data_IF_513187058869
#
_entry.id   IF_513187058869
#
_cell.length_a   1.000
_cell.length_b   1.000
_cell.length_c   1.000
_cell.angle_alpha   90.00
_cell.angle_beta   90.00
_cell.angle_gamma   90.00
#
_symmetry.space_group_name_H-M   'P 1'
#
loop_
_entity.id
_entity.type
_entity.pdbx_description
1 polymer ?
#
# COMPACT_ATOMS: atom_id res chain seq x y z
N UNK A 1 33.50 17.96 -24.83
CA UNK A 1 32.97 17.05 -25.12
C UNK A 1 31.76 16.71 -23.57
N UNK A 2 32.22 17.05 -22.65
CA UNK A 2 31.75 16.98 -20.95
C UNK A 2 30.45 17.77 -21.12
N UNK A 3 30.20 18.92 -21.46
CA UNK A 3 29.77 20.35 -21.48
C UNK A 3 28.46 20.17 -22.26
N UNK A 4 28.55 19.49 -23.32
CA UNK A 4 27.61 19.33 -24.65
C UNK A 4 26.91 17.72 -24.33
N UNK A 5 27.18 16.73 -23.70
CA UNK A 5 26.72 15.52 -23.27
C UNK A 5 26.07 15.94 -21.45
N UNK A 6 26.13 16.89 -20.74
CA UNK A 6 25.70 17.39 -19.69
C UNK A 6 23.99 18.04 -20.00
N UNK A 7 24.37 19.22 -21.36
CA UNK A 7 23.33 19.51 -21.73
C UNK A 7 22.19 18.78 -22.36
N UNK A 8 22.76 18.04 -23.22
CA UNK A 8 21.84 16.96 -23.92
C UNK A 8 20.77 16.15 -22.95
N UNK A 9 21.58 16.09 -21.77
CA UNK A 9 20.59 14.97 -21.05
C UNK A 9 19.58 15.78 -20.53
N UNK A 10 20.21 17.04 -19.69
CA UNK A 10 19.26 18.15 -19.10
C UNK A 10 18.24 17.88 -20.14
N UNK A 11 18.47 18.43 -21.51
CA UNK A 11 17.59 18.94 -22.27
C UNK A 11 16.30 17.41 -22.34
N UNK A 12 16.88 16.31 -22.50
CA UNK A 12 15.78 14.86 -22.29
C UNK A 12 15.34 14.57 -20.98
N UNK A 13 15.69 15.11 -20.03
CA UNK A 13 14.99 14.77 -18.93
C UNK A 13 14.10 15.70 -18.66
N UNK A 14 13.86 17.44 -18.95
CA UNK A 14 12.93 18.09 -19.35
C UNK A 14 12.16 17.69 -20.56
N UNK A 15 12.05 16.98 -21.15
CA UNK A 15 11.56 16.54 -22.13
C UNK A 15 10.35 15.63 -21.68
N UNK A 16 11.06 14.82 -21.04
CA UNK A 16 10.49 13.67 -20.46
C UNK A 16 9.32 14.09 -18.90
N UNK A 17 10.09 15.33 -18.14
CA UNK A 17 8.88 15.50 -17.53
C UNK A 17 8.02 16.40 -18.21
N UNK A 18 8.16 16.93 -19.09
CA UNK A 18 6.43 17.74 -19.53
C UNK A 18 5.55 16.62 -19.90
N UNK A 19 6.55 15.55 -20.75
CA UNK A 19 5.63 14.60 -21.26
C UNK A 19 4.48 13.46 -20.18
N UNK A 20 5.56 13.63 -19.04
CA UNK A 20 4.85 12.90 -17.84
C UNK A 20 3.48 13.83 -17.36
N UNK A 21 4.11 15.22 -17.35
CA UNK A 21 3.14 15.70 -16.77
C UNK A 21 1.63 16.06 -17.30
N UNK A 22 2.01 15.97 -18.81
CA UNK A 22 0.60 16.37 -19.33
C UNK A 22 -0.27 14.48 -19.48
N UNK A 23 0.65 13.73 -19.51
CA UNK A 23 -0.28 12.10 -19.27
C UNK A 23 -0.41 12.14 -17.86
N UNK A 24 -0.07 12.58 -16.48
CA UNK A 24 -0.57 13.09 -15.48
C UNK A 24 -2.04 13.46 -16.06
N UNK A 25 -2.04 15.14 -16.31
CA UNK A 25 -3.22 16.08 -16.04
C UNK A 25 -4.20 15.14 -17.05
N UNK A 26 -4.15 14.53 -18.18
CA UNK A 26 -4.99 14.11 -19.03
C UNK A 26 -5.52 12.98 -18.71
N UNK A 27 -5.11 12.49 -17.92
CA UNK A 27 -5.47 10.97 -16.95
C UNK A 27 -6.22 11.55 -15.98
N UNK A 28 -5.67 12.12 -15.47
CA UNK A 28 -6.58 12.29 -14.09
C UNK A 28 -7.95 13.10 -14.20
N UNK A 29 -7.82 14.03 -15.33
CA UNK A 29 -8.93 15.11 -15.85
C UNK A 29 -10.03 13.86 -16.04
N UNK A 30 -9.41 12.78 -16.78
CA UNK A 30 -10.76 11.86 -17.49
C UNK A 30 -11.47 10.80 -16.01
N UNK A 31 -10.70 11.40 -15.19
CA UNK A 31 -11.04 10.16 -13.87
C UNK A 31 -12.11 10.88 -13.33
N UNK A 32 -12.11 12.30 -13.44
CA UNK A 32 -13.01 13.78 -12.61
C UNK A 32 -14.27 12.65 -13.26
N UNK A 33 -14.53 12.25 -14.74
CA UNK A 33 -15.74 11.96 -14.72
C UNK A 33 -15.56 10.71 -15.73
N UNK A 34 -15.21 9.57 -14.82
CA UNK A 34 -14.76 8.21 -14.87
C UNK A 34 -15.84 7.62 -15.89
N UNK A 35 -15.69 6.85 -17.02
CA UNK A 35 -16.25 6.10 -18.02
C UNK A 35 -16.80 4.58 -16.90
N UNK A 36 -18.18 4.85 -18.02
CA UNK A 36 -19.17 3.97 -17.39
C UNK A 36 -18.87 2.41 -17.12
N UNK A 37 -18.13 1.89 -18.20
CA UNK A 37 -18.09 0.94 -18.40
C UNK A 37 -16.67 0.72 -17.51
N UNK A 38 -16.65 -0.88 -16.85
CA UNK A 38 -15.82 -0.90 -16.14
C UNK A 38 -14.21 -1.99 -16.97
N UNK A 39 -14.28 -1.96 -18.20
CA UNK A 39 -13.22 -2.19 -18.62
C UNK A 39 -12.49 -1.22 -19.17
N UNK A 40 -13.08 0.08 -19.16
CA UNK A 40 -12.74 1.23 -19.78
C UNK A 40 -11.96 1.91 -18.63
N UNK A 41 -12.39 1.56 -17.44
CA UNK A 41 -12.61 2.39 -16.57
C UNK A 41 -10.97 1.80 -15.58
N UNK A 42 -10.93 0.49 -15.96
CA UNK A 42 -9.56 -0.45 -15.35
C UNK A 42 -8.51 0.08 -16.59
N UNK A 43 -8.57 0.34 -17.88
CA UNK A 43 -7.89 0.70 -18.88
C UNK A 43 -7.66 1.80 -18.62
N UNK A 44 -8.16 2.95 -18.00
CA UNK A 44 -7.81 4.24 -17.62
C UNK A 44 -6.68 4.41 -16.02
N UNK A 45 -7.29 3.72 -15.20
CA UNK A 45 -6.89 3.41 -13.73
C UNK A 45 -5.50 2.77 -13.71
N UNK A 46 -5.25 1.93 -15.05
CA UNK A 46 -3.90 1.05 -15.15
C UNK A 46 -2.96 2.25 -15.88
N UNK A 47 -3.38 2.78 -17.14
CA UNK A 47 -2.79 4.42 -17.62
C UNK A 47 -2.27 4.98 -16.31
N UNK A 48 -3.20 5.69 -15.08
CA UNK A 48 -2.93 6.47 -14.04
C UNK A 48 -1.53 6.02 -13.02
N UNK A 49 -2.17 4.17 -12.84
CA UNK A 49 -1.17 4.28 -12.20
C UNK A 49 0.15 4.00 -13.02
N UNK A 50 0.53 3.50 -13.98
CA UNK A 50 1.43 3.45 -15.15
C UNK A 50 2.35 4.99 -15.08
N UNK A 51 1.74 5.83 -14.56
CA UNK A 51 1.89 7.11 -15.16
C UNK A 51 2.71 7.83 -13.49
N UNK A 52 1.64 7.64 -12.41
CA UNK A 52 2.06 7.51 -11.23
C UNK A 52 3.69 6.77 -10.22
N UNK A 53 3.67 5.85 -11.17
CA UNK A 53 5.18 4.98 -10.59
C UNK A 53 5.73 5.53 -11.19
N UNK A 54 6.28 6.17 -12.25
CA UNK A 54 7.08 7.22 -12.75
C UNK A 54 7.46 7.91 -11.87
N UNK A 55 6.84 8.10 -11.10
CA UNK A 55 6.73 10.19 -10.26
C UNK A 55 7.52 9.57 -9.20
N UNK A 56 8.61 10.42 -9.07
CA UNK A 56 9.53 10.32 -7.54
C UNK A 56 8.84 10.95 -6.11
N UNK A 57 9.12 10.69 -5.04
CA UNK A 57 8.68 11.21 -3.99
C UNK A 57 9.07 13.30 -4.58
N UNK A 58 7.74 13.94 -3.44
CA UNK A 58 8.27 14.86 -3.97
C UNK A 58 8.69 15.78 -4.63
N UNK A 59 7.75 15.71 -5.77
CA UNK A 59 8.00 16.02 -6.99
C UNK A 59 7.93 17.78 -7.36
N UNK A 60 8.32 18.02 -8.63
CA UNK A 60 8.35 19.58 -8.75
C UNK A 60 6.60 19.98 -8.81
N UNK A 61 6.72 21.23 -8.71
CA UNK A 61 5.54 21.91 -8.42
C UNK A 61 4.69 21.97 -9.74
N UNK A 62 4.97 21.43 -10.67
CA UNK A 62 4.22 21.50 -12.18
C UNK A 62 4.02 20.30 -11.80
N UNK A 63 4.27 19.04 -11.22
CA UNK A 63 4.06 17.55 -12.02
C UNK A 63 2.53 17.88 -10.23
N UNK A 64 3.01 18.12 -9.37
CA UNK A 64 2.09 18.10 -8.28
C UNK A 64 0.89 19.18 -8.99
N UNK A 65 0.75 20.01 -9.11
CA UNK A 65 0.17 20.78 -10.39
C UNK A 65 -0.76 19.44 -11.20
N UNK A 66 -0.04 19.21 -12.08
CA UNK A 66 -0.77 17.74 -12.74
C UNK A 66 -1.32 16.73 -12.24
N UNK A 67 -1.04 16.40 -10.81
CA UNK A 67 -1.67 15.06 -10.31
C UNK A 67 -2.86 15.45 -9.37
N UNK A 68 -3.12 17.25 -9.10
CA UNK A 68 -4.25 17.61 -8.33
C UNK A 68 -5.70 16.55 -8.87
N UNK A 69 -5.83 16.66 -10.40
CA UNK A 69 -7.02 16.42 -10.73
C UNK A 69 -7.25 14.48 -10.37
N UNK A 70 -6.25 13.75 -10.30
CA UNK A 70 -6.27 12.42 -10.03
C UNK A 70 -6.38 12.10 -8.58
N UNK A 71 -5.65 12.94 -7.42
CA UNK A 71 -6.12 13.65 -6.40
C UNK A 71 -7.31 13.55 -5.58
N UNK A 72 -8.31 14.32 -6.80
CA UNK A 72 -9.70 14.73 -6.35
C UNK A 72 -10.67 13.33 -6.50
N UNK A 73 -10.34 13.00 -7.96
CA UNK A 73 -10.85 11.51 -8.72
C UNK A 73 -11.01 10.58 -8.36
N UNK A 74 -9.43 10.26 -7.09
CA UNK A 74 -9.67 8.88 -6.73
C UNK A 74 -10.22 8.28 -5.63
N UNK A 75 -10.53 9.61 -5.06
CA UNK A 75 -10.91 9.44 -3.52
C UNK A 75 -12.82 9.66 -3.70
N UNK A 76 -13.20 9.82 -4.96
CA UNK A 76 -14.64 10.36 -5.02
C UNK A 76 -15.66 8.93 -4.79
N UNK A 77 -16.43 9.22 -3.89
CA UNK A 77 -17.42 8.14 -3.63
C UNK A 77 -17.38 7.15 -4.88
N UNK A 78 -17.90 7.63 -5.68
CA UNK A 78 -18.12 6.86 -7.63
C UNK A 78 -16.70 5.81 -7.82
N UNK A 79 -15.87 6.35 -7.33
CA UNK A 79 -15.06 5.21 -7.30
C UNK A 79 -14.68 4.53 -6.32
N UNK A 80 -14.59 4.47 -5.02
CA UNK A 80 -14.07 4.34 -3.62
C UNK A 80 -15.49 3.28 -3.36
N UNK A 81 -16.46 3.43 -3.99
CA UNK A 81 -17.74 2.87 -3.43
C UNK A 81 -18.01 1.60 -4.50
N UNK A 82 -17.24 1.92 -5.48
CA UNK A 82 -17.47 0.49 -7.08
C UNK A 82 -17.65 -0.95 -6.63
N UNK A 83 -18.43 -1.58 -7.28
CA UNK A 83 -18.61 -2.62 -6.34
C UNK A 83 -17.82 -3.57 -6.90
N UNK A 84 -17.27 -3.45 -8.62
CA UNK A 84 -16.50 -4.84 -9.16
C UNK A 84 -14.57 -4.46 -8.62
N UNK A 85 -14.74 -5.97 -8.25
CA UNK A 85 -12.99 -6.38 -7.22
C UNK A 85 -11.90 -5.60 -8.07
N UNK A 86 -11.83 -5.62 -9.63
CA UNK A 86 -10.90 -5.25 -9.81
C UNK A 86 -10.68 -3.45 -10.06
N UNK A 87 -12.14 -3.17 -10.20
CA UNK A 87 -11.57 -1.55 -9.65
C UNK A 87 -11.08 -1.01 -8.50
N UNK A 88 -11.74 -2.10 -7.71
CA UNK A 88 -10.76 -1.81 -6.30
C UNK A 88 -9.44 -1.51 -6.02
N UNK A 89 -9.21 -2.92 -6.64
CA UNK A 89 -7.51 -3.26 -6.89
C UNK A 89 -6.64 -1.81 -7.98
N UNK A 90 -7.22 -1.86 -8.40
CA UNK A 90 -6.39 -1.29 -9.31
C UNK A 90 -6.32 0.32 -8.64
N UNK A 91 -7.63 0.77 -8.26
CA UNK A 91 -8.07 1.86 -7.21
C UNK A 91 -6.69 2.46 -5.94
N UNK A 92 -6.99 1.02 -5.16
CA UNK A 92 -6.37 0.96 -4.71
C UNK A 92 -4.76 0.97 -4.66
N UNK A 93 -3.64 0.58 -5.76
CA UNK A 93 -2.59 0.62 -6.62
C UNK A 93 -2.48 1.75 -7.05
N UNK A 94 -3.11 2.77 -7.34
CA UNK A 94 -3.21 4.16 -7.91
C UNK A 94 -2.84 5.10 -6.59
N UNK A 95 -4.10 4.30 -5.12
CA UNK A 95 -4.10 5.60 -4.46
C UNK A 95 -2.52 5.27 -3.45
N UNK A 96 -2.16 4.00 -3.65
CA UNK A 96 -0.65 3.27 -2.48
C UNK A 96 -0.16 4.78 -3.43
N UNK A 97 0.69 4.37 -4.95
CA UNK A 97 1.29 5.28 -6.12
C UNK A 97 1.06 6.81 -5.30
N UNK A 98 -0.11 7.25 -4.88
CA UNK A 98 -0.23 9.20 -4.81
C UNK A 98 0.31 9.02 -3.23
N UNK A 99 0.03 7.92 -2.61
CA UNK A 99 0.37 8.30 -1.11
C UNK A 99 1.92 8.25 -1.12
N UNK A 100 2.57 7.22 -2.01
CA UNK A 100 3.97 7.40 -2.13
C UNK A 100 4.51 8.56 -2.31
N UNK A 101 4.12 9.08 -3.35
CA UNK A 101 4.62 10.40 -3.77
C UNK A 101 4.35 11.46 -2.84
N UNK A 102 3.44 11.89 -1.98
CA UNK A 102 3.34 12.90 -1.39
C UNK A 102 3.29 12.58 0.46
N UNK A 103 4.10 11.17 0.29
CA UNK A 103 4.80 11.17 1.57
C UNK A 103 5.99 12.16 2.06
N UNK A 104 6.69 12.71 3.27
CA UNK A 104 5.22 12.58 4.60
C UNK A 104 3.92 12.92 4.82
N UNK A 105 4.03 14.23 3.82
CA UNK A 105 2.99 15.29 4.48
C UNK A 105 1.53 14.38 4.03
N UNK A 106 1.16 13.46 3.10
CA UNK A 106 0.17 12.57 2.71
C UNK A 106 -0.78 13.55 1.88
N UNK A 107 -1.18 12.80 1.13
CA UNK A 107 -2.33 13.96 -0.02
C UNK A 107 -3.96 14.35 0.61
N UNK A 108 -4.66 13.76 1.56
CA UNK A 108 -5.33 13.45 2.64
C UNK A 108 -5.46 13.81 3.31
N UNK A 109 -6.86 14.73 4.10
CA UNK A 109 -7.50 14.76 5.44
C UNK A 109 -7.37 13.16 6.10
N UNK A 110 -7.77 12.96 7.61
CA UNK A 110 -7.91 12.08 8.32
C UNK A 110 -8.81 11.22 7.71
N UNK A 111 -9.66 11.77 8.01
CA UNK A 111 -11.20 10.79 7.08
C UNK A 111 -10.98 10.28 6.19
N UNK A 112 -10.27 10.46 5.03
CA UNK A 112 -10.29 10.69 3.52
C UNK A 112 -9.24 9.31 3.66
N UNK A 113 -7.98 9.61 4.62
CA UNK A 113 -6.72 9.10 4.46
C UNK A 113 -7.56 7.39 5.04
N UNK A 114 -8.21 7.11 6.08
CA UNK A 114 -8.99 6.09 6.60
C UNK A 114 -9.46 5.40 5.33
N UNK A 115 -10.34 6.22 4.45
CA UNK A 115 -11.18 4.84 3.25
C UNK A 115 -9.73 4.72 2.20
N UNK A 116 -9.35 5.11 2.39
CA UNK A 116 -8.02 4.98 1.69
C UNK A 116 -6.97 3.82 2.08
N UNK A 117 -7.43 3.72 3.44
CA UNK A 117 -6.34 2.76 4.47
C UNK A 117 -6.69 1.17 4.04
N UNK A 118 -8.40 1.96 4.09
CA UNK A 118 -8.97 0.31 4.20
C UNK A 118 -9.49 -0.35 2.74
N UNK A 119 -9.39 0.72 2.05
CA UNK A 119 -9.61 -0.09 0.23
C UNK A 119 -8.13 -0.59 0.25
N UNK A 120 -6.85 0.00 0.83
CA UNK A 120 -5.64 -0.70 -0.04
C UNK A 120 -5.73 -2.30 1.09
N UNK A 121 -6.32 -2.29 2.46
CA UNK A 121 -5.93 -3.29 3.04
C UNK A 121 -6.89 -4.49 2.04
N UNK A 122 -8.22 -4.27 1.97
CA UNK A 122 -8.82 -5.07 1.49
C UNK A 122 -8.67 -5.62 -0.14
N UNK A 123 -7.24 -5.03 -0.52
CA UNK A 123 -6.50 -5.23 -1.76
C UNK A 123 -5.82 -6.55 -1.29
N UNK A 124 -5.61 -6.99 0.40
CA UNK A 124 -5.10 -8.28 0.58
C UNK A 124 -5.58 -9.38 0.13
N UNK A 125 -7.22 -9.49 0.60
CA UNK A 125 -7.78 -10.30 0.45
C UNK A 125 -7.66 -11.66 0.15
N UNK A 126 -7.29 -11.39 -1.47
CA UNK A 126 -7.07 -12.86 -2.46
C UNK A 126 -5.64 -12.71 -2.68
N UNK A 127 -4.74 -12.42 -2.23
CA UNK A 127 -2.91 -12.00 -2.26
C UNK A 127 -2.56 -13.68 -2.53
N UNK A 128 -3.33 -14.72 -1.80
CA UNK A 128 -3.05 -15.90 -2.14
C UNK A 128 -3.54 -16.68 -3.70
N UNK A 129 -4.22 -15.94 -4.40
CA UNK A 129 -4.36 -16.49 -5.72
C UNK A 129 -3.93 -15.75 -6.21
N UNK A 130 -2.89 -17.00 -7.17
CA UNK A 130 -1.92 -16.96 -8.52
C UNK A 130 -2.58 -16.67 -9.43
N UNK A 131 -4.12 -17.37 -9.48
CA UNK A 131 -4.56 -16.96 -11.32
C UNK A 131 -5.64 -15.92 -11.41
N UNK A 132 -5.73 -15.13 -10.18
CA UNK A 132 -6.01 -14.38 -10.59
C UNK A 132 -5.16 -13.04 -11.01
N UNK A 133 -6.02 -12.26 -12.16
CA UNK A 133 -5.24 -11.50 -13.02
C UNK A 133 -4.59 -10.01 -12.45
N UNK A 134 -4.91 -10.16 -11.03
CA UNK A 134 -4.74 -8.86 -9.82
C UNK A 134 -3.26 -9.30 -8.77
N UNK A 135 -3.00 -10.70 -9.26
CA UNK A 135 -1.94 -11.09 -8.32
C UNK A 135 -0.73 -9.96 -7.97
N UNK A 136 -0.40 -9.72 -9.18
CA UNK A 136 0.86 -8.67 -9.72
C UNK A 136 0.69 -7.51 -9.13
N UNK A 137 -0.79 -6.85 -8.97
CA UNK A 137 -0.42 -6.03 -8.51
C UNK A 137 -1.11 -5.72 -7.11
N UNK A 138 -1.24 -6.59 -6.50
CA UNK A 138 -1.74 -6.83 -5.32
C UNK A 138 -0.61 -7.05 -4.19
N UNK A 139 0.52 -7.52 -4.97
CA UNK A 139 2.18 -7.51 -4.53
C UNK A 139 3.03 -6.11 -4.73
N UNK A 140 2.35 -5.33 -5.90
CA UNK A 140 2.79 -4.37 -5.70
C UNK A 140 2.52 -3.22 -4.59
N UNK A 141 1.33 -3.43 -4.58
CA UNK A 141 0.79 -2.79 -3.15
C UNK A 141 1.17 -3.21 -1.76
N UNK A 142 1.42 -3.70 -1.74
CA UNK A 142 1.93 -4.88 -0.25
C UNK A 142 3.32 -3.89 -0.50
N UNK A 143 4.02 -4.46 -1.00
CA UNK A 143 5.82 -3.65 -1.32
C UNK A 143 5.44 -2.00 -1.42
N UNK A 144 4.79 -0.96 -2.34
CA UNK A 144 4.49 0.23 -2.22
C UNK A 144 4.52 0.07 -0.61
N UNK A 145 3.27 -0.22 0.34
CA UNK A 145 2.79 0.06 1.49
C UNK A 145 3.99 -0.16 2.70
N UNK A 146 4.65 -1.45 2.57
CA UNK A 146 6.04 -1.26 3.39
C UNK A 146 7.13 -0.39 3.28
N UNK A 147 6.88 0.44 1.94
CA UNK A 147 8.18 0.69 1.22
C UNK A 147 8.05 2.07 2.12
N UNK A 148 7.26 2.90 1.87
CA UNK A 148 6.32 4.02 2.66
C UNK A 148 6.00 4.30 3.71
N UNK A 149 5.77 2.90 4.39
CA UNK A 149 5.46 2.99 6.03
C UNK A 149 4.04 2.94 6.22
N UNK A 150 3.14 3.16 5.45
CA UNK A 150 1.48 2.84 5.88
C UNK A 150 1.07 2.67 6.54
N UNK A 151 1.72 1.80 7.46
CA UNK A 151 1.18 0.85 9.07
C UNK A 151 1.23 2.25 9.59
N UNK A 152 2.50 3.13 9.39
CA UNK A 152 2.55 4.14 11.07
C UNK A 152 1.44 4.96 10.87
N UNK A 153 1.11 5.50 9.58
CA UNK A 153 -0.25 6.63 9.08
C UNK A 153 -1.22 5.95 9.96
N UNK A 154 -1.68 4.52 9.89
CA UNK A 154 -2.66 3.47 10.17
C UNK A 154 -2.46 4.45 11.83
N UNK A 155 -1.04 3.85 12.38
CA UNK A 155 -0.75 4.45 14.38
C UNK A 155 -1.35 5.61 14.54
N UNK A 156 -1.02 6.40 13.26
CA UNK A 156 -0.99 8.12 14.01
C UNK A 156 -2.70 8.22 13.73
N UNK A 157 -3.08 7.53 13.04
CA UNK A 157 -4.84 7.56 12.68
C UNK A 157 -5.62 6.87 13.71
N UNK A 158 -5.08 5.94 14.47
CA UNK A 158 -5.78 4.63 15.54
C UNK A 158 -6.72 4.34 14.69
N UNK A 159 -6.53 3.51 13.74
CA UNK A 159 -6.88 2.65 12.90
C UNK A 159 -6.86 1.11 13.45
N UNK A 160 -7.05 0.70 14.60
CA UNK A 160 -6.69 -0.75 15.06
C UNK A 160 -7.46 -1.59 14.49
N UNK A 161 -8.50 -1.47 14.13
CA UNK A 161 -9.66 -2.47 14.19
C UNK A 161 -9.02 -2.91 12.75
N UNK A 162 -8.62 -1.81 11.90
CA UNK A 162 -8.05 -2.18 10.06
C UNK A 162 -6.52 -2.82 10.66
N UNK A 163 -5.77 -2.42 11.46
CA UNK A 163 -4.76 -2.70 11.30
C UNK A 163 -4.49 -4.65 11.70
N UNK A 164 -5.50 -4.65 12.75
CA UNK A 164 -5.94 -6.22 13.12
C UNK A 164 -6.35 -7.02 12.29
N UNK A 165 -7.32 -6.18 11.33
CA UNK A 165 -7.74 -6.88 10.00
C UNK A 165 -6.80 -7.35 9.26
N UNK A 166 -6.11 -6.23 9.14
CA UNK A 166 -4.43 -6.53 8.15
C UNK A 166 -3.33 -8.45 8.07
N UNK A 167 -3.03 -7.95 9.65
CA UNK A 167 -2.34 -8.82 10.40
C UNK A 167 -3.58 -10.24 10.08
N UNK A 168 -4.49 -10.57 10.18
CA UNK A 168 -5.64 -11.88 10.08
C UNK A 168 -5.35 -11.94 8.38
N UNK A 169 -5.16 -11.00 7.31
CA UNK A 169 -5.27 -11.27 6.44
C UNK A 169 -3.80 -11.73 5.49
N UNK A 170 -2.78 -11.10 5.91
CA UNK A 170 -1.61 -11.56 5.90
C UNK A 170 -1.20 -12.74 6.64
N UNK A 171 -1.53 -13.27 7.63
CA UNK A 171 -1.38 -14.59 7.93
C UNK A 171 -2.29 -15.94 7.08
N UNK A 172 -3.45 -15.60 6.75
CA UNK A 172 -4.45 -16.43 5.87
C UNK A 172 -4.15 -16.23 4.54
N UNK A 173 -3.66 -15.46 4.03
CA UNK A 173 -3.01 -15.10 2.80
C UNK A 173 -2.18 -15.52 2.46
N UNK A 174 -0.84 -15.20 2.85
CA UNK A 174 0.56 -15.80 2.75
C UNK A 174 1.02 -17.36 2.36
N UNK A 175 1.42 -17.82 1.52
CA UNK A 175 1.76 -19.16 1.14
C UNK A 175 2.97 -19.13 0.03
N UNK A 176 3.51 -20.66 0.71
CA UNK A 176 4.92 -20.84 0.35
C UNK A 176 5.94 -20.87 -1.08
N UNK A 177 4.74 -20.83 -1.63
CA UNK A 177 4.89 -20.35 -3.56
C UNK A 177 5.15 -18.69 -3.72
N UNK A 178 4.80 -17.96 -2.57
CA UNK A 178 5.07 -16.18 -2.57
C UNK A 178 6.36 -16.15 -2.83
N UNK A 179 6.62 -15.38 -3.77
CA UNK A 179 7.98 -14.76 -3.96
C UNK A 179 7.80 -14.05 -2.47
N UNK A 180 10.00 -14.02 -2.29
CA UNK A 180 10.31 -14.02 -0.81
C UNK A 180 9.98 -12.31 -0.38
N UNK A 181 10.00 -11.40 -1.64
CA UNK A 181 9.42 -10.08 -1.04
C UNK A 181 8.11 -10.19 -0.85
N UNK A 182 7.04 -10.59 -0.86
CA UNK A 182 5.79 -10.80 0.31
C UNK A 182 5.85 -11.19 1.20
N UNK A 183 6.71 -12.13 1.53
CA UNK A 183 7.23 -12.42 3.14
C UNK A 183 7.78 -11.49 3.59
N UNK A 184 9.07 -10.99 3.49
CA UNK A 184 9.92 -9.95 3.90
C UNK A 184 9.12 -8.62 3.83
N UNK A 185 7.93 -8.11 2.87
CA UNK A 185 7.21 -7.08 3.29
C UNK A 185 5.78 -7.26 3.73
N UNK A 186 4.99 -8.53 4.07
CA UNK A 186 3.99 -8.44 6.04
C UNK A 186 5.15 -8.38 6.65
N UNK A 187 6.14 -8.93 6.64
CA UNK A 187 6.98 -9.05 8.35
C UNK A 187 7.00 -7.52 8.66
N UNK A 188 8.33 -7.14 7.62
CA UNK A 188 8.14 -5.72 8.04
C UNK A 188 7.13 -4.43 8.33
N UNK A 189 5.93 -4.68 8.00
CA UNK A 189 4.69 -3.90 8.26
C UNK A 189 4.33 -4.79 9.65
N UNK A 190 4.32 -5.94 9.43
CA UNK A 190 3.74 -6.22 10.25
C UNK A 190 4.70 -5.78 11.81
N UNK A 191 5.97 -5.74 11.91
CA UNK A 191 7.05 -5.78 12.75
C UNK A 191 6.85 -4.13 13.14
N UNK A 192 7.29 -3.43 12.12
CA UNK A 192 7.04 -1.63 12.10
C UNK A 192 5.55 -1.25 13.30
N UNK A 193 4.90 -2.13 13.10
CA UNK A 193 3.33 -1.65 13.93
C UNK A 193 3.66 -2.02 15.00
N UNK A 194 4.25 -3.29 15.45
CA UNK A 194 4.40 -3.29 17.25
C UNK A 194 5.80 -2.36 17.38
N UNK A 195 6.51 -2.44 17.08
CA UNK A 195 7.79 -1.12 17.21
C UNK A 195 7.70 0.16 17.67
N UNK A 196 6.27 0.72 16.58
CA UNK A 196 6.32 1.98 16.47
C UNK A 196 5.01 2.04 17.56
N UNK A 197 4.01 1.20 18.08
CA UNK A 197 3.31 1.28 19.09
C UNK A 197 3.62 1.62 20.55
N UNK A 198 3.28 2.66 20.70
CA UNK A 198 3.41 3.33 22.00
C UNK A 198 3.28 2.59 23.46
N UNK A 199 1.70 2.15 23.09
CA UNK A 199 1.09 0.90 23.75
C UNK A 199 0.72 -0.55 23.07
N UNK A 200 1.37 -1.89 23.44
CA UNK A 200 0.71 -3.04 22.76
C UNK A 200 -0.19 -3.38 23.07
N UNK A 201 -1.69 -3.87 23.00
CA UNK A 201 -2.76 -4.42 23.29
C UNK A 201 -2.34 -6.08 23.38
N UNK A 202 -2.77 -6.76 24.07
CA UNK A 202 -3.07 -8.13 23.65
C UNK A 202 -3.84 -8.26 22.25
N UNK A 203 -4.83 -7.39 22.61
CA UNK A 203 -5.83 -7.42 21.35
C UNK A 203 -4.65 -7.67 20.24
N UNK A 204 -3.83 -6.52 19.72
CA UNK A 204 -2.94 -6.44 18.55
C UNK A 204 -2.20 -7.60 18.53
N UNK A 205 -1.92 -8.15 19.38
CA UNK A 205 -1.11 -9.33 19.79
C UNK A 205 -1.61 -10.83 19.05
N UNK A 206 -2.83 -10.78 19.74
CA UNK A 206 -3.68 -11.84 19.39
C UNK A 206 -3.44 -12.68 18.17
N UNK A 207 -3.55 -12.39 16.95
CA UNK A 207 -3.23 -12.61 15.55
C UNK A 207 -1.94 -13.51 15.40
N UNK A 208 -0.93 -13.00 15.85
CA UNK A 208 0.22 -13.30 15.88
C UNK A 208 0.90 -14.41 17.10
N UNK A 209 0.12 -14.50 18.41
CA UNK A 209 0.27 -15.48 19.10
C UNK A 209 -0.82 -16.83 18.98
N UNK A 210 -1.96 -16.17 18.13
CA UNK A 210 -2.78 -17.86 17.62
C UNK A 210 -2.07 -18.35 16.78
N UNK A 211 -1.46 -17.81 15.75
CA UNK A 211 -0.95 -18.00 14.71
C UNK A 211 0.58 -19.14 15.04
N UNK A 212 1.39 -18.73 15.98
CA UNK A 212 2.36 -19.50 16.28
C UNK A 212 2.30 -20.70 17.83
N UNK A 213 1.02 -20.84 18.57
CA UNK A 213 0.65 -22.01 18.78
C UNK A 213 0.58 -23.01 18.26
N UNK A 214 1.07 -24.08 19.44
CA UNK A 214 1.75 -25.18 18.84
C UNK A 214 0.79 -26.40 18.41
N UNK A 215 -0.61 -25.77 18.98
CA UNK A 215 -1.96 -26.77 18.99
C UNK A 215 -2.67 -26.72 17.72
N UNK A 216 -2.40 -24.91 16.98
CA UNK A 216 -2.86 -24.49 16.04
C UNK A 216 -2.61 -25.52 14.91
N UNK A 217 -3.16 -26.48 14.53
CA UNK A 217 -3.14 -27.25 13.55
C UNK A 217 -3.39 -26.63 12.08
N UNK A 218 -3.97 -25.84 12.24
CA UNK A 218 -4.67 -25.15 10.59
C UNK A 218 -4.16 -24.30 10.08
N UNK A 219 -3.13 -23.69 10.75
CA UNK A 219 -2.20 -22.78 10.25
C UNK A 219 -1.04 -22.94 9.27
N UNK A 220 -0.76 -22.67 8.57
CA UNK A 220 0.02 -23.17 7.46
C UNK A 220 1.65 -22.38 7.98
N UNK A 221 2.71 -23.26 7.77
CA UNK A 221 3.86 -23.82 7.96
C UNK A 221 4.21 -22.00 7.48
N UNK A 222 4.16 -21.56 6.53
CA UNK A 222 4.74 -20.51 5.99
C UNK A 222 4.27 -19.25 7.03
N UNK A 223 2.92 -19.40 6.99
CA UNK A 223 2.12 -18.39 8.39
C UNK A 223 2.95 -18.39 9.60
N UNK A 224 2.77 -19.41 10.21
CA UNK A 224 3.72 -19.31 11.33
C UNK A 224 5.02 -19.05 11.54
N UNK A 225 5.65 -19.32 10.55
CA UNK A 225 7.13 -18.87 10.28
C UNK A 225 6.86 -17.26 10.36
N UNK A 226 6.41 -16.51 9.60
CA UNK A 226 5.92 -14.91 9.43
C UNK A 226 5.52 -14.80 11.33
N UNK A 227 4.82 -15.49 11.63
CA UNK A 227 4.15 -14.90 13.33
C UNK A 227 5.48 -14.81 13.84
N UNK A 228 6.64 -15.94 13.87
CA UNK A 228 7.47 -16.26 14.91
C UNK A 228 8.48 -15.50 14.51
N UNK A 229 8.94 -14.81 13.58
CA UNK A 229 9.85 -13.95 12.72
C UNK A 229 9.70 -12.57 13.29
N UNK A 230 8.44 -12.54 12.85
CA UNK A 230 7.67 -10.93 13.38
C UNK A 230 7.71 -10.86 15.39
N UNK A 231 7.69 -12.13 15.95
CA UNK A 231 7.47 -12.02 17.18
C UNK A 231 9.61 -11.52 17.37
N UNK A 232 10.23 -13.22 16.83
CA UNK A 232 11.58 -12.38 16.94
C UNK A 232 12.06 -10.90 17.13
N UNK A 233 11.91 -10.21 15.87
CA UNK A 233 12.32 -9.40 15.28
C UNK A 233 11.70 -7.90 16.50
N UNK A 234 10.33 -8.80 17.13
CA UNK A 234 9.63 -7.06 18.12
C UNK A 234 10.12 -7.47 19.94
N UNK A 235 11.30 -8.86 19.99
CA UNK A 235 11.32 -9.31 21.24
C UNK A 235 11.70 -8.37 22.49
N UNK A 236 12.57 -7.14 21.54
CA UNK A 236 12.88 -5.75 22.75
C UNK A 236 11.78 -5.03 22.98
N UNK A 237 10.62 -4.48 22.34
CA UNK A 237 10.18 -4.29 22.26
C UNK A 237 8.44 -5.19 23.27
N UNK A 238 8.21 -6.20 23.25
CA UNK A 238 7.49 -7.22 24.09
C UNK A 238 7.93 -7.72 24.66
N UNK A 239 9.27 -7.43 25.59
CA UNK A 239 9.73 -8.12 27.20
C UNK A 239 8.76 -7.06 27.97
N UNK A 240 8.60 -5.98 27.50
CA UNK A 240 8.29 -4.84 28.58
C UNK A 240 6.45 -5.17 28.42
N UNK A 241 5.44 -5.54 27.98
CA UNK A 241 4.41 -6.01 28.17
C UNK A 241 4.37 -7.18 28.85
N UNK A 242 5.02 -8.39 29.03
CA UNK A 242 4.83 -9.49 29.29
C UNK A 242 5.57 -9.67 30.77
N UNK A 243 6.64 -8.57 31.48
CA UNK A 243 6.68 -8.59 32.88
C UNK A 243 5.74 -8.04 33.80
N UNK A 244 4.87 -6.99 33.29
CA UNK A 244 3.78 -6.43 33.28
C UNK A 244 2.84 -6.89 33.69
N UNK A 245 2.37 -7.99 33.42
CA UNK A 245 1.16 -9.03 33.68
C UNK A 245 1.29 -10.24 34.46
N UNK A 246 2.79 -10.52 34.93
CA UNK A 246 2.88 -11.71 35.42
C UNK A 246 3.35 -10.98 37.69
#
# INVERSE_FOLDING_TARGET
MASTKKRTIISAMVSADKKLEKELLEAGNKLLNPPSSVDNLLRLLGQVGKSLSKVEQSPSKSIQKALSPSLKALISDKLIKHSDVGVKVALASCLSELTRITAPDGPYNDHQMKEVLRLIVSSFENLHDMSSRWYETRISILETVAKVRLCVVMLDLECDALILEMFRLFLKTIREYHPEIVFSSMEAIMARVIEESDDISLGLLYPILDCVKKDNKVVSPIARKLGKSVLQKCATKLIIPICGML
#
